data_IF_942841957237
#
_entry.id   IF_942841957237
#
_cell.length_a   1.000
_cell.length_b   1.000
_cell.length_c   1.000
_cell.angle_alpha   90.00
_cell.angle_beta   90.00
_cell.angle_gamma   90.00
#
_symmetry.space_group_name_H-M   'P 1'
#
loop_
_entity.id
_entity.type
_entity.pdbx_description
1 polymer ?
#
# COMPACT_ATOMS: atom_id res chain seq x y z
N UNK A 1 46.53 22.93 8.97
CA UNK A 1 45.27 22.51 9.57
C UNK A 1 44.63 22.04 8.06
N UNK A 2 43.81 20.83 8.85
CA UNK A 2 43.31 19.72 8.08
C UNK A 2 42.71 20.39 7.11
N UNK A 3 42.47 20.31 5.41
CA UNK A 3 41.77 20.49 4.79
C UNK A 3 40.53 18.79 4.76
N UNK A 4 39.49 19.04 5.16
CA UNK A 4 38.26 18.02 5.68
C UNK A 4 37.87 17.64 4.10
N UNK A 5 38.43 16.99 3.18
CA UNK A 5 38.25 16.47 2.32
C UNK A 5 36.41 15.86 2.19
N UNK A 6 35.77 16.48 1.61
CA UNK A 6 34.17 16.13 1.35
C UNK A 6 34.17 14.66 0.86
N UNK A 7 34.26 13.38 1.77
CA UNK A 7 33.62 12.15 0.82
C UNK A 7 32.39 12.38 -0.06
N UNK A 8 32.86 11.77 -1.22
CA UNK A 8 31.46 11.68 -1.75
C UNK A 8 30.82 10.68 -1.72
N UNK A 9 29.77 10.62 -1.16
CA UNK A 9 28.44 9.41 -0.86
C UNK A 9 28.81 8.48 -2.03
N UNK A 10 29.02 7.39 -1.09
CA UNK A 10 29.01 5.63 -1.82
C UNK A 10 27.96 6.08 -3.07
N UNK A 11 28.01 5.62 -4.58
CA UNK A 11 27.20 5.29 -5.18
C UNK A 11 26.45 3.82 -4.57
N UNK A 12 25.10 3.67 -4.58
CA UNK A 12 24.79 2.40 -4.06
C UNK A 12 24.33 2.13 -5.48
N UNK A 13 24.40 0.60 -5.49
CA UNK A 13 23.71 -0.49 -7.00
C UNK A 13 22.32 0.31 -6.81
N UNK A 14 21.29 0.25 -7.86
CA UNK A 14 20.25 0.19 -7.99
C UNK A 14 19.47 -1.01 -6.99
N UNK A 15 18.59 -0.42 -6.05
CA UNK A 15 18.03 -1.92 -5.99
C UNK A 15 17.69 -2.75 -6.72
N UNK A 16 17.73 -4.38 -6.34
CA UNK A 16 17.14 -5.33 -7.64
C UNK A 16 15.40 -5.42 -7.93
N UNK A 17 15.54 -4.78 -9.17
CA UNK A 17 13.94 -4.32 -9.76
C UNK A 17 12.96 -5.49 -8.86
N UNK A 18 13.37 -6.83 -9.00
CA UNK A 18 13.04 -8.50 -8.52
C UNK A 18 13.50 -8.68 -7.08
N UNK A 19 12.69 -8.85 -5.93
CA UNK A 19 13.04 -9.27 -5.00
C UNK A 19 12.11 -10.72 -4.42
N UNK A 20 12.54 -12.17 -4.79
CA UNK A 20 11.40 -13.25 -4.95
C UNK A 20 11.22 -13.07 -3.01
N UNK A 21 9.67 -13.29 -3.22
CA UNK A 21 8.77 -12.67 -1.85
C UNK A 21 8.72 -11.47 -1.86
N UNK A 22 8.68 -10.57 -2.21
CA UNK A 22 8.42 -9.19 -2.13
C UNK A 22 6.88 -9.03 -1.72
N UNK A 23 6.54 -8.77 -0.62
CA UNK A 23 5.19 -8.01 0.03
C UNK A 23 5.18 -6.38 0.58
N UNK A 24 3.93 -6.62 -0.01
CA UNK A 24 3.40 -4.51 -0.02
C UNK A 24 2.73 -4.79 0.91
N UNK A 25 2.87 -3.81 1.79
CA UNK A 25 1.65 -2.94 2.88
C UNK A 25 1.99 -1.31 2.52
N UNK A 26 0.40 -1.10 2.40
CA UNK A 26 0.03 0.03 1.43
C UNK A 26 -0.94 0.92 2.67
N UNK A 27 -0.17 2.27 2.99
CA UNK A 27 -1.10 2.99 3.85
C UNK A 27 -2.14 3.35 2.32
N UNK A 28 -3.27 4.24 2.86
CA UNK A 28 -4.82 4.62 2.06
C UNK A 28 -4.36 6.17 1.96
N UNK A 29 -4.39 6.59 3.01
CA UNK A 29 -5.07 8.45 2.79
C UNK A 29 -3.51 8.72 3.01
N UNK A 30 -3.15 10.13 2.18
CA UNK A 30 -1.89 10.29 1.46
C UNK A 30 -1.29 9.90 0.81
N UNK A 31 -1.56 8.49 0.92
CA UNK A 31 -0.11 7.46 0.18
C UNK A 31 -0.90 6.84 -1.20
N UNK A 32 -2.13 6.13 -0.97
CA UNK A 32 -2.65 5.71 -2.21
C UNK A 32 -3.86 6.55 -2.68
N UNK A 33 -4.80 7.54 -1.81
CA UNK A 33 -5.40 8.27 -2.18
C UNK A 33 -5.27 9.88 -1.86
N UNK A 34 -5.45 10.64 -2.29
CA UNK A 34 -5.05 11.80 -1.86
C UNK A 34 -5.90 12.43 -0.86
N UNK A 35 -5.39 13.17 0.43
CA UNK A 35 -6.24 14.05 1.51
C UNK A 35 -7.14 14.63 0.78
N UNK A 36 -8.65 14.58 1.52
CA UNK A 36 -9.55 15.09 1.41
C UNK A 36 -10.22 16.18 2.44
N UNK A 37 -10.62 17.25 2.15
CA UNK A 37 -11.29 17.82 3.50
C UNK A 37 -12.03 16.86 4.18
N UNK A 38 -12.97 16.11 3.66
CA UNK A 38 -13.97 15.12 4.61
C UNK A 38 -13.25 13.65 3.99
N UNK A 39 -13.42 12.63 5.07
CA UNK A 39 -12.79 11.17 4.84
C UNK A 39 -13.75 10.77 3.70
N UNK A 40 -14.90 10.96 3.57
CA UNK A 40 -16.09 10.56 2.70
C UNK A 40 -16.03 11.11 1.29
N UNK A 41 -15.25 12.53 0.85
CA UNK A 41 -14.93 12.95 -0.21
C UNK A 41 -14.03 11.99 -0.92
N UNK A 42 -13.48 11.06 -0.65
CA UNK A 42 -12.33 10.22 -1.14
C UNK A 42 -13.06 9.05 -1.68
N UNK A 43 -13.39 8.75 -2.67
CA UNK A 43 -13.94 7.81 -3.79
C UNK A 43 -12.84 6.76 -4.60
N UNK A 44 -13.79 5.97 -5.34
CA UNK A 44 -13.13 5.45 -6.15
C UNK A 44 -12.33 5.66 -7.08
N UNK A 45 -11.03 5.53 -7.85
CA UNK A 45 -9.88 6.09 -8.82
C UNK A 45 -9.63 5.10 -9.76
N UNK A 46 -9.86 4.37 -10.93
CA UNK A 46 -9.71 3.84 -11.93
C UNK A 46 -8.32 3.30 -11.90
N UNK A 47 -7.52 4.70 -12.10
CA UNK A 47 -5.54 3.92 -12.07
C UNK A 47 -5.53 3.38 -10.89
N UNK A 48 -5.92 3.92 -9.84
CA UNK A 48 -5.25 3.18 -8.56
C UNK A 48 -5.89 1.74 -8.09
N UNK A 49 -7.58 1.37 -8.76
CA UNK A 49 -8.36 0.36 -8.59
C UNK A 49 -7.29 -0.24 -9.55
N UNK A 50 -6.66 -0.04 -10.92
CA UNK A 50 -6.35 -0.99 -12.12
C UNK A 50 -5.31 -1.07 -11.44
N UNK A 51 -3.73 -0.39 -10.70
CA UNK A 51 -2.79 -0.42 -10.66
C UNK A 51 -2.98 -1.86 -8.92
N UNK A 52 -3.84 -1.32 -8.46
CA UNK A 52 -4.04 -2.32 -7.02
C UNK A 52 -4.17 -3.85 -7.56
N UNK A 53 -5.11 -3.95 -8.61
CA UNK A 53 -5.32 -5.04 -8.41
C UNK A 53 -4.18 -5.95 -10.02
N UNK A 54 -3.34 -5.08 -10.50
CA UNK A 54 -2.20 -5.61 -10.76
C UNK A 54 -0.78 -6.05 -9.91
N UNK A 55 -0.64 -5.21 -9.05
CA UNK A 55 0.33 -5.59 -8.10
C UNK A 55 -0.34 -6.45 -7.16
N UNK A 56 -1.79 -7.19 -7.18
CA UNK A 56 -2.54 -8.39 -6.09
C UNK A 56 -1.88 -9.43 -6.98
N UNK A 57 -1.99 -9.37 -8.38
CA UNK A 57 -1.64 -10.30 -9.64
C UNK A 57 -0.22 -10.63 -9.22
N UNK A 58 0.65 -9.87 -9.74
CA UNK A 58 2.12 -9.65 -9.65
C UNK A 58 2.66 -10.57 -8.42
N UNK A 59 2.16 -9.92 -7.62
CA UNK A 59 2.69 -10.43 -6.29
C UNK A 59 2.11 -11.81 -5.73
N UNK A 60 1.04 -12.03 -6.39
CA UNK A 60 0.17 -13.34 -6.03
C UNK A 60 -0.36 -13.14 -4.59
N UNK A 61 -1.42 -12.38 -4.30
CA UNK A 61 -1.60 -12.00 -3.40
C UNK A 61 -1.01 -11.23 -2.09
N UNK A 62 0.36 -11.10 -2.14
CA UNK A 62 1.07 -10.13 -1.06
C UNK A 62 1.29 -8.71 -1.21
N UNK A 63 0.31 -8.36 -1.50
CA UNK A 63 -0.49 -6.93 -1.06
C UNK A 63 -1.44 -6.55 -0.76
N UNK A 64 -1.59 -6.04 0.86
CA UNK A 64 -2.30 -5.70 1.44
C UNK A 64 -2.56 -4.02 1.82
N UNK A 65 -3.77 -3.65 1.46
CA UNK A 65 -3.83 -1.87 1.86
C UNK A 65 -4.30 -1.91 3.57
N UNK A 66 -3.54 -1.07 4.55
CA UNK A 66 -3.21 -1.00 6.37
C UNK A 66 -3.74 0.11 6.09
N UNK A 67 -5.07 0.65 7.04
CA UNK A 67 -5.26 1.57 7.19
C UNK A 67 -6.03 2.01 8.13
N UNK A 68 -6.46 3.23 8.99
CA UNK A 68 -7.03 3.42 10.27
C UNK A 68 -8.47 3.52 9.96
N UNK A 69 -9.08 2.99 8.42
CA UNK A 69 -10.32 2.94 8.01
C UNK A 69 -10.58 1.69 8.20
N UNK A 70 -12.22 1.63 8.08
CA UNK A 70 -12.75 0.52 8.33
C UNK A 70 -12.57 -0.51 6.79
N UNK A 71 -12.64 -1.77 7.02
CA UNK A 71 -12.52 -2.96 5.93
C UNK A 71 -13.81 -2.57 4.45
N UNK A 72 -14.85 -1.76 4.93
CA UNK A 72 -15.82 -1.28 4.24
C UNK A 72 -15.67 -0.21 3.36
N UNK A 73 -14.98 1.03 3.99
CA UNK A 73 -14.35 2.13 3.64
C UNK A 73 -13.03 1.42 2.37
N UNK A 74 -12.34 0.64 3.03
CA UNK A 74 -11.33 0.54 2.21
C UNK A 74 -11.56 -0.14 0.88
N UNK A 75 -12.39 -1.00 1.09
CA UNK A 75 -13.32 -1.60 -0.45
C UNK A 75 -13.80 -0.77 -0.87
N UNK A 76 -14.82 0.49 -0.58
CA UNK A 76 -15.72 1.28 -1.46
C UNK A 76 -14.42 1.91 -2.05
N UNK A 77 -13.26 2.48 -1.68
CA UNK A 77 -12.36 3.52 -2.20
C UNK A 77 -11.18 3.05 -3.07
N UNK A 78 -11.14 1.32 -2.58
CA UNK A 78 -9.94 0.96 -3.75
C UNK A 78 -11.19 -0.34 -5.04
N UNK A 79 -12.46 -0.05 -5.31
CA UNK A 79 -13.41 -0.75 -5.38
C UNK A 79 -13.45 -2.08 -5.65
N UNK A 80 -13.35 -2.68 -4.26
CA UNK A 80 -12.91 -3.79 -4.03
C UNK A 80 -11.08 -4.35 -5.14
N UNK A 81 -10.51 -3.86 -5.24
CA UNK A 81 -8.86 -4.35 -5.72
C UNK A 81 -8.44 -4.54 -4.44
N UNK A 82 -8.25 -4.14 -3.49
CA UNK A 82 -7.70 -3.86 -2.08
C UNK A 82 -8.07 -6.30 -1.81
N UNK A 83 -7.41 -7.11 -1.86
CA UNK A 83 -8.05 -8.02 -1.67
C UNK A 83 -7.39 -8.37 -0.40
N UNK A 84 -6.59 -8.20 0.36
CA UNK A 84 -6.08 -8.52 1.50
C UNK A 84 -6.53 -6.89 2.39
N UNK A 85 -6.82 -6.55 3.59
CA UNK A 85 -6.89 -5.22 3.56
C UNK A 85 -6.88 -5.50 5.59
N UNK A 86 -6.30 -4.45 6.13
CA UNK A 86 -6.44 -4.59 7.73
C UNK A 86 -6.70 -3.13 7.81
N UNK A 87 -8.18 -3.01 8.65
CA UNK A 87 -8.71 -1.66 9.05
C UNK A 87 -8.97 -1.76 10.05
N UNK A 88 -9.10 -0.39 10.91
CA UNK A 88 -9.67 0.13 12.00
C UNK A 88 -8.03 -0.12 12.55
N UNK A 89 -6.79 0.17 12.65
CA UNK A 89 -5.75 -0.10 12.93
C UNK A 89 -5.30 -1.44 13.55
N UNK A 90 -5.85 -2.20 12.58
CA UNK A 90 -5.44 -3.90 13.02
C UNK A 90 -7.00 -4.63 13.52
N UNK A 91 -7.78 -4.08 14.08
CA UNK A 91 -9.06 -4.59 14.71
C UNK A 91 -9.77 -5.40 13.61
N UNK A 92 -10.20 -4.97 12.27
CA UNK A 92 -10.02 -5.61 11.16
C UNK A 92 -9.51 -6.35 10.32
N UNK A 93 -9.39 -7.44 10.01
CA UNK A 93 -8.40 -8.18 8.86
C UNK A 93 -9.16 -8.61 8.43
N UNK A 94 -8.82 -8.65 7.18
CA UNK A 94 -9.18 -9.81 5.45
C UNK A 94 -7.82 -10.20 4.73
N UNK A 95 -7.80 -12.00 4.64
CA UNK A 95 -6.95 -12.03 3.73
C UNK A 95 -7.52 -12.25 2.22
N UNK A 96 -6.38 -12.54 1.41
CA UNK A 96 -6.80 -12.50 0.09
C UNK A 96 -7.57 -13.21 -0.37
N UNK A 97 -7.34 -14.31 0.50
CA UNK A 97 -8.39 -15.65 0.46
C UNK A 97 -9.79 -15.55 0.77
N UNK A 98 -10.44 -13.75 1.46
CA UNK A 98 -11.25 -13.44 1.86
C UNK A 98 -11.46 -13.58 2.84
N UNK A 99 -10.62 -14.42 4.07
CA UNK A 99 -11.31 -15.05 5.20
C UNK A 99 -11.01 -13.59 6.06
N UNK A 100 -11.95 -13.25 6.98
CA UNK A 100 -11.74 -12.55 8.11
C UNK A 100 -11.36 -12.85 9.58
N UNK A 101 -10.30 -12.18 9.90
CA UNK A 101 -9.65 -12.30 11.10
C UNK A 101 -10.27 -11.00 11.90
N UNK A 102 -10.24 -11.39 13.59
CA UNK A 102 -10.91 -10.84 14.43
C UNK A 102 -9.42 -10.78 15.19
#
# INVERSE_FOLDING_TARGET
MSDAQGAVPPRLPHPPVFLPGLALFLDLDGVLAPLAPTPDAVGPDARRTAVLARLTQVLQGRAAVVSGRTLAEIDRISDGAARAASGVHGLERRRDDGALLR
#
